data_IF_455237698515
#
_entry.id   IF_455237698515
#
_cell.length_a   1.000
_cell.length_b   1.000
_cell.length_c   1.000
_cell.angle_alpha   90.00
_cell.angle_beta   90.00
_cell.angle_gamma   90.00
#
_symmetry.space_group_name_H-M   'P 1'
#
loop_
_entity.id
_entity.type
_entity.pdbx_description
1 polymer ?
#
# COMPACT_ATOMS: atom_id res chain seq x y z
N UNK A 1 11.54 -5.42 -20.45
CA UNK A 1 10.41 -6.43 -19.57
C UNK A 1 10.50 -4.70 -19.03
N UNK A 2 8.76 -3.83 -19.30
CA UNK A 2 8.87 -3.15 -18.35
C UNK A 2 8.76 -3.23 -17.00
N UNK A 3 8.80 -2.35 -15.96
CA UNK A 3 8.89 -1.95 -14.93
C UNK A 3 7.52 -1.75 -14.50
N UNK A 4 6.75 -2.31 -14.24
CA UNK A 4 5.24 -2.32 -13.80
C UNK A 4 4.54 -1.61 -12.10
N UNK A 5 5.78 -1.96 -11.65
CA UNK A 5 5.84 -1.76 -10.23
C UNK A 5 6.54 -0.71 -9.86
N UNK A 6 6.30 0.49 -9.09
CA UNK A 6 6.94 1.41 -8.47
C UNK A 6 7.16 1.41 -6.96
N UNK A 7 7.66 1.83 -6.14
CA UNK A 7 7.45 2.15 -4.81
C UNK A 7 8.82 2.90 -4.40
N UNK A 8 8.51 3.38 -2.93
CA UNK A 8 9.11 4.27 -2.27
C UNK A 8 8.68 3.94 -0.60
N UNK A 9 9.72 3.78 -0.26
CA UNK A 9 9.20 3.73 1.78
C UNK A 9 9.94 4.45 2.76
N UNK A 10 9.70 5.29 3.63
CA UNK A 10 10.23 6.15 4.38
C UNK A 10 9.57 5.51 5.82
N UNK A 11 10.65 5.44 6.97
CA UNK A 11 11.02 5.20 8.18
C UNK A 11 10.62 6.33 8.99
N UNK A 12 10.43 6.09 10.13
CA UNK A 12 9.62 7.66 10.69
C UNK A 12 9.82 6.73 12.26
N UNK A 13 11.31 7.02 12.65
CA UNK A 13 11.89 6.56 13.63
C UNK A 13 10.98 7.11 15.38
N UNK A 14 10.49 8.17 15.32
CA UNK A 14 10.01 8.72 16.40
C UNK A 14 8.44 7.87 16.44
N UNK A 15 8.04 7.85 15.92
CA UNK A 15 7.02 6.72 15.87
C UNK A 15 7.21 5.45 15.47
N UNK A 16 8.13 4.80 15.00
CA UNK A 16 8.70 3.44 15.19
C UNK A 16 7.45 2.80 14.19
N UNK A 17 7.27 3.56 12.79
CA UNK A 17 6.47 3.28 11.66
C UNK A 17 7.24 3.01 10.28
N UNK A 18 6.63 2.53 9.23
CA UNK A 18 7.19 2.43 7.64
C UNK A 18 5.98 2.51 6.87
N UNK A 19 6.34 3.63 5.92
CA UNK A 19 5.30 3.79 5.87
C UNK A 19 5.79 3.20 3.97
N UNK A 20 5.17 2.36 3.02
CA UNK A 20 5.30 1.91 2.00
C UNK A 20 4.32 2.47 0.69
N UNK A 21 4.97 3.34 0.01
CA UNK A 21 4.17 3.40 -1.01
C UNK A 21 4.23 2.68 -2.67
N UNK A 22 3.13 2.35 -2.64
CA UNK A 22 3.19 1.57 -4.24
C UNK A 22 2.26 1.60 -5.45
N UNK A 23 2.96 1.76 -6.42
CA UNK A 23 2.20 1.98 -7.72
C UNK A 23 2.07 0.93 -8.55
N UNK A 24 0.90 -0.23 -8.90
CA UNK A 24 0.94 -0.56 -10.26
C UNK A 24 0.42 -0.40 -11.31
N UNK A 25 1.34 0.68 -12.01
CA UNK A 25 1.02 0.59 -13.88
C UNK A 25 0.57 -0.58 -14.49
N UNK A 26 0.46 -1.73 -14.05
CA UNK A 26 -0.11 -2.78 -15.01
C UNK A 26 -1.36 -2.99 -15.09
N UNK A 27 -2.27 -2.34 -16.52
CA UNK A 27 -3.20 -2.55 -17.28
C UNK A 27 -4.34 -3.16 -16.71
N UNK A 28 -3.75 -4.41 -16.46
CA UNK A 28 -4.66 -5.81 -16.42
C UNK A 28 -4.27 -6.99 -14.93
N UNK A 29 -2.90 -6.71 -14.77
CA UNK A 29 -2.59 -7.58 -13.94
C UNK A 29 -2.23 -7.33 -12.44
N UNK A 30 -2.97 -7.45 -11.48
CA UNK A 30 -2.34 -7.39 -10.38
C UNK A 30 -1.10 -8.13 -9.75
N UNK A 31 -0.75 -7.36 -8.85
CA UNK A 31 0.79 -8.16 -8.49
C UNK A 31 0.63 -8.66 -6.94
N UNK A 32 1.59 -9.54 -6.66
CA UNK A 32 1.60 -9.70 -4.80
C UNK A 32 2.77 -8.99 -4.81
N UNK A 33 3.19 -8.31 -3.87
CA UNK A 33 4.42 -8.42 -2.87
C UNK A 33 4.38 -8.67 -1.43
N UNK A 34 5.98 -9.03 -1.30
CA UNK A 34 6.23 -9.56 0.67
C UNK A 34 6.99 -7.73 0.79
N UNK A 35 6.78 -7.90 2.40
CA UNK A 35 7.67 -6.79 2.65
C UNK A 35 8.79 -7.98 3.60
N UNK A 36 10.01 -7.18 3.03
CA UNK A 36 11.16 -8.13 4.04
C UNK A 36 11.70 -6.47 4.60
N UNK A 37 11.56 -7.32 6.02
CA UNK A 37 11.59 -6.08 6.83
C UNK A 37 13.14 -6.76 7.90
N UNK A 38 14.03 -7.55 7.17
CA UNK A 38 15.01 -7.95 7.88
C UNK A 38 15.67 -6.56 8.69
N UNK A 39 15.95 -6.82 9.83
CA UNK A 39 16.42 -6.13 10.79
C UNK A 39 15.51 -4.55 11.71
N UNK A 40 14.19 -4.87 11.45
CA UNK A 40 13.42 -4.01 12.11
C UNK A 40 12.83 -4.91 13.59
N UNK A 41 13.02 -6.30 13.32
CA UNK A 41 12.42 -7.03 14.51
C UNK A 41 11.31 -7.23 14.32
N UNK A 42 10.10 -7.40 15.38
CA UNK A 42 8.59 -7.53 15.35
C UNK A 42 7.89 -6.61 14.49
N UNK A 43 7.19 -6.81 13.34
CA UNK A 43 6.41 -5.92 12.58
C UNK A 43 5.21 -6.23 12.33
N UNK A 44 3.93 -5.15 12.53
CA UNK A 44 2.78 -5.28 12.39
C UNK A 44 2.31 -4.27 11.07
N UNK A 45 1.45 -5.03 10.24
CA UNK A 45 1.01 -4.45 9.19
C UNK A 45 -0.43 -3.62 9.58
N UNK A 46 -0.73 -2.50 9.98
CA UNK A 46 -1.91 -1.75 9.98
C UNK A 46 -2.98 -1.26 10.11
N UNK A 47 -2.43 -0.53 8.95
CA UNK A 47 -3.16 0.47 7.83
C UNK A 47 -2.89 0.28 6.58
N UNK A 48 -4.13 0.57 5.87
CA UNK A 48 -3.69 -0.03 4.00
C UNK A 48 -4.43 1.04 3.28
N UNK A 49 -4.41 2.05 2.92
CA UNK A 49 -5.22 3.37 1.92
C UNK A 49 -4.92 2.50 0.27
N UNK A 50 -5.97 2.47 -0.46
CA UNK A 50 -5.84 1.89 -1.51
C UNK A 50 -7.13 2.93 -2.50
N UNK A 51 -5.91 3.17 -3.41
CA UNK A 51 -6.93 4.47 -4.54
C UNK A 51 -6.85 3.49 -5.97
N UNK A 52 -7.57 2.20 -5.93
CA UNK A 52 -8.24 1.68 -7.72
C UNK A 52 -8.99 1.50 -7.99
N UNK A 53 -9.94 0.54 -8.95
CA UNK A 53 -11.27 0.28 -9.42
C UNK A 53 -11.40 1.40 -10.55
N UNK A 54 -11.49 2.86 -10.39
CA UNK A 54 -11.61 3.93 -11.09
C UNK A 54 -11.39 3.78 -12.62
N UNK A 55 -12.30 4.65 -13.19
CA UNK A 55 -12.27 4.51 -14.74
C UNK A 55 -11.26 5.21 -15.00
N UNK A 56 -10.30 5.34 -15.84
CA UNK A 56 -8.98 5.56 -16.26
C UNK A 56 -8.70 7.05 -15.92
N UNK A 57 -10.14 7.86 -16.47
CA UNK A 57 -10.10 9.33 -16.78
C UNK A 57 -11.11 9.88 -15.84
N UNK A 58 -11.61 9.38 -14.68
CA UNK A 58 -12.50 9.61 -13.46
C UNK A 58 -11.52 10.72 -12.64
N UNK A 59 -12.23 11.74 -12.17
CA UNK A 59 -11.67 12.81 -11.54
C UNK A 59 -12.73 13.51 -10.44
N UNK A 60 -11.94 13.99 -9.90
CA UNK A 60 -13.03 15.00 -8.52
C UNK A 60 -13.40 16.24 -9.41
N UNK A 61 -14.23 16.86 -8.83
CA UNK A 61 -15.08 17.83 -9.86
C UNK A 61 -15.71 18.58 -8.47
N UNK A 62 -15.91 20.09 -8.92
CA UNK A 62 -16.90 20.83 -7.86
C UNK A 62 -17.79 20.36 -7.83
N UNK A 63 -18.75 19.64 -8.61
CA UNK A 63 -19.94 19.28 -8.22
C UNK A 63 -20.23 17.66 -7.48
N UNK A 64 -19.07 16.83 -8.11
CA UNK A 64 -18.68 15.43 -7.29
C UNK A 64 -16.91 15.65 -6.77
N UNK A 65 -16.86 16.49 -5.47
CA UNK A 65 -16.24 16.94 -5.52
C UNK A 65 -14.28 15.20 -4.35
N UNK A 66 -15.25 14.17 -4.23
CA UNK A 66 -14.81 12.50 -3.31
C UNK A 66 -15.23 11.82 -5.10
N UNK A 67 -15.02 11.92 -5.93
CA UNK A 67 -15.04 10.89 -6.94
C UNK A 67 -14.28 9.91 -7.40
N UNK A 68 -13.19 10.17 -6.85
CA UNK A 68 -11.79 9.74 -6.48
C UNK A 68 -11.37 9.65 -5.22
N UNK A 69 -11.25 8.83 -4.45
CA UNK A 69 -10.31 8.82 -3.10
C UNK A 69 -9.64 7.88 -2.47
N UNK A 70 -8.84 7.71 -2.06
CA UNK A 70 -7.98 6.59 -1.84
C UNK A 70 -8.99 5.56 -0.46
N UNK A 71 -9.20 4.63 -0.17
CA UNK A 71 -10.24 3.99 0.90
C UNK A 71 -9.46 3.12 2.04
N UNK A 72 -9.84 3.00 2.79
CA UNK A 72 -8.94 2.16 4.16
C UNK A 72 -9.76 0.90 3.54
N UNK A 73 -8.96 0.08 3.14
CA UNK A 73 -8.90 -1.09 2.54
C UNK A 73 -8.52 -2.32 4.31
N UNK A 74 -9.40 -3.14 4.53
CA UNK A 74 -9.28 -4.09 5.40
C UNK A 74 -8.05 -5.03 5.18
N UNK A 75 -7.49 -4.95 6.20
CA UNK A 75 -6.45 -6.13 5.99
C UNK A 75 -6.45 -7.10 6.66
N UNK A 76 -6.34 -8.58 6.48
CA UNK A 76 -6.71 -9.82 6.49
C UNK A 76 -5.65 -10.88 7.55
N UNK A 77 -5.85 -11.38 8.38
CA UNK A 77 -5.29 -12.18 9.15
C UNK A 77 -3.72 -12.72 8.57
N UNK A 78 -4.03 -13.29 7.70
CA UNK A 78 -3.32 -13.65 6.88
C UNK A 78 -2.04 -12.97 6.16
N UNK A 79 -2.49 -11.78 5.91
CA UNK A 79 -1.76 -10.22 5.29
C UNK A 79 -0.79 -9.88 5.93
N UNK A 80 -1.36 -10.00 8.11
CA UNK A 80 -0.67 -9.61 8.89
C UNK A 80 0.63 -10.47 9.15
N UNK A 81 0.10 -12.03 9.06
CA UNK A 81 1.16 -12.95 9.49
C UNK A 81 2.29 -13.36 8.57
N UNK A 82 1.59 -12.84 7.34
CA UNK A 82 2.81 -13.13 6.02
C UNK A 82 3.20 -11.69 5.26
N UNK A 83 2.92 -10.49 5.90
CA UNK A 83 3.41 -9.79 5.35
C UNK A 83 3.44 -9.35 3.67
N UNK A 84 2.21 -9.86 3.27
CA UNK A 84 2.18 -10.56 1.45
C UNK A 84 0.78 -9.55 1.34
N UNK A 85 1.06 -9.30 0.18
CA UNK A 85 -0.53 -8.11 -0.13
C UNK A 85 -0.67 -8.24 -1.59
N UNK A 86 -1.63 -8.28 -1.89
CA UNK A 86 -2.50 -8.14 -3.45
C UNK A 86 -2.24 -6.59 -3.48
N UNK A 87 -1.56 -6.19 -4.47
CA UNK A 87 -2.00 -4.80 -5.20
C UNK A 87 -2.55 -5.03 -6.39
N UNK A 88 -3.72 -4.36 -6.75
CA UNK A 88 -4.62 -4.36 -8.03
C UNK A 88 -3.38 -3.66 -8.85
N UNK A 89 -3.98 -3.99 -9.73
CA UNK A 89 -3.70 -3.40 -11.57
C UNK A 89 -3.99 -1.98 -11.51
N UNK A 90 -3.79 -1.19 -12.20
CA UNK A 90 -4.13 0.31 -12.13
C UNK A 90 -4.31 1.01 -10.84
N UNK A 91 -3.24 0.75 -9.32
CA UNK A 91 -3.82 1.16 -8.41
C UNK A 91 -2.56 1.89 -7.30
N UNK A 92 -2.49 2.70 -6.71
CA UNK A 92 -1.88 3.39 -5.44
C UNK A 92 -2.10 2.82 -4.21
N UNK A 93 -1.21 2.56 -3.63
CA UNK A 93 -1.50 1.92 -2.05
C UNK A 93 -0.46 2.05 -1.68
N UNK A 94 -0.91 2.60 -0.21
CA UNK A 94 -0.33 3.10 1.57
C UNK A 94 -0.41 2.25 2.05
N UNK A 95 0.63 1.38 2.59
CA UNK A 95 0.61 0.20 3.46
C UNK A 95 1.92 1.08 4.36
N UNK A 96 1.15 1.02 5.84
CA UNK A 96 1.76 1.50 6.98
C UNK A 96 1.88 0.18 8.11
N UNK A 97 2.91 -0.16 8.42
CA UNK A 97 3.55 -1.06 9.42
C UNK A 97 4.34 -0.20 10.86
N UNK A 98 3.93 -0.89 11.57
CA UNK A 98 4.42 -0.30 12.92
C UNK A 98 5.67 -1.80 13.56
N UNK A 99 6.90 -0.92 14.01
CA UNK A 99 7.52 -1.83 14.86
C UNK A 99 7.19 -2.26 16.14
N UNK A 100 7.22 -3.28 16.49
CA UNK A 100 7.06 -3.53 18.25
C UNK A 100 8.71 -3.84 18.85
N UNK A 101 8.57 -2.82 19.83
CA UNK A 101 9.76 -2.90 20.95
C UNK A 101 11.06 -1.85 20.33
N UNK A 102 12.00 -1.86 20.74
CA UNK A 102 13.56 -0.99 20.67
C UNK A 102 14.72 -2.03 19.52
N UNK A 103 14.97 -1.75 18.37
CA UNK A 103 15.57 -2.08 17.33
C UNK A 103 17.25 -2.98 18.37
#
# INVERSE_FOLDING_TARGET
>A
QTKTLQSAAVYNDERKEIAFFVLNLDQKQDQEISFVLDGFGKVELFDHQELSGYEPNAMNTFTQPDAVTPKTTPISAAEKESLTVKVPAMSFNLYRLKIEGEL
#
